data_IF_218331071058
#
_entry.id   IF_218331071058
#
_cell.length_a   1.000
_cell.length_b   1.000
_cell.length_c   1.000
_cell.angle_alpha   90.00
_cell.angle_beta   90.00
_cell.angle_gamma   90.00
#
_symmetry.space_group_name_H-M   'P 1'
#
loop_
_entity.id
_entity.type
_entity.pdbx_description
1 polymer ?
#
# COMPACT_ATOMS: atom_id res chain seq x y z
N UNK A 1 8.77 -25.00 -7.69
CA UNK A 1 9.34 -23.50 -6.89
C UNK A 1 8.97 -22.54 -8.15
N UNK A 2 8.20 -21.98 -8.62
CA UNK A 2 8.12 -20.91 -9.00
C UNK A 2 8.79 -19.55 -8.75
N UNK A 3 10.03 -19.37 -9.21
CA UNK A 3 11.05 -18.18 -8.55
C UNK A 3 10.68 -16.79 -9.11
N UNK A 4 9.16 -16.29 -7.46
CA UNK A 4 9.06 -14.79 -7.68
C UNK A 4 10.33 -14.10 -7.75
N UNK A 5 10.13 -13.13 -9.03
CA UNK A 5 11.33 -12.25 -8.58
C UNK A 5 10.36 -10.66 -8.87
N UNK A 6 10.89 -10.36 -7.89
CA UNK A 6 10.55 -8.69 -7.34
C UNK A 6 11.23 -8.02 -7.90
N UNK A 7 10.99 -6.93 -9.07
CA UNK A 7 11.62 -5.78 -9.98
C UNK A 7 10.82 -4.33 -8.97
N UNK A 8 11.74 -3.52 -9.48
CA UNK A 8 11.46 -2.25 -9.46
C UNK A 8 11.46 -1.66 -10.10
N UNK A 9 10.63 -0.73 -10.36
CA UNK A 9 10.73 1.33 -11.52
C UNK A 9 10.36 2.33 -11.07
N UNK A 10 10.29 2.76 -11.43
CA UNK A 10 9.65 4.70 -11.60
C UNK A 10 8.79 4.76 -12.37
N UNK A 11 7.33 4.91 -12.11
CA UNK A 11 6.42 5.58 -13.23
C UNK A 11 4.99 6.46 -12.81
N UNK A 12 4.35 6.72 -13.67
CA UNK A 12 3.10 6.61 -13.53
C UNK A 12 2.39 6.51 -12.47
N UNK A 13 1.04 6.25 -12.31
CA UNK A 13 -0.08 5.26 -11.92
C UNK A 13 -1.31 5.80 -12.24
N UNK A 14 -1.36 7.36 -11.29
CA UNK A 14 -2.59 7.49 -11.78
C UNK A 14 -3.09 8.50 -13.39
N UNK A 15 -1.77 8.73 -13.58
CA UNK A 15 -1.57 9.58 -15.06
C UNK A 15 -1.97 11.14 -14.60
N UNK A 16 -1.74 11.76 -13.21
CA UNK A 16 -1.80 12.76 -12.38
C UNK A 16 -0.13 13.92 -12.91
N UNK A 17 0.48 12.92 -12.85
CA UNK A 17 1.83 13.47 -13.29
C UNK A 17 3.00 13.23 -11.68
N UNK A 18 2.23 12.03 -10.71
CA UNK A 18 2.62 11.93 -10.09
C UNK A 18 3.52 11.07 -10.32
N UNK A 19 4.90 10.88 -9.30
CA UNK A 19 5.94 10.29 -9.83
C UNK A 19 6.13 9.25 -8.05
N UNK A 20 6.03 7.91 -9.12
CA UNK A 20 5.71 6.51 -7.97
C UNK A 20 7.16 5.77 -8.27
N UNK A 21 7.24 4.97 -7.21
CA UNK A 21 8.32 3.78 -7.07
C UNK A 21 7.31 2.41 -6.91
N UNK A 22 7.57 2.03 -7.87
CA UNK A 22 6.52 0.69 -8.50
C UNK A 22 7.71 -0.54 -7.81
N UNK A 23 6.91 -1.26 -6.69
CA UNK A 23 7.68 -2.91 -7.12
C UNK A 23 6.46 -3.95 -7.71
N UNK A 24 6.89 -4.95 -8.35
CA UNK A 24 5.90 -6.09 -9.18
C UNK A 24 6.65 -7.36 -8.63
N UNK A 25 5.90 -8.35 -8.46
CA UNK A 25 6.01 -9.75 -8.87
C UNK A 25 5.08 -10.35 -10.08
N UNK A 26 6.64 -10.44 -10.78
CA UNK A 26 6.40 -11.08 -12.14
C UNK A 26 5.72 -12.70 -12.07
N UNK A 27 5.32 -12.93 -13.22
CA UNK A 27 4.93 -14.64 -13.33
C UNK A 27 4.81 -15.57 -14.77
N UNK A 28 4.71 -16.26 -14.90
CA UNK A 28 4.51 -16.56 -16.45
C UNK A 28 2.84 -15.88 -17.21
N UNK A 29 1.99 -14.84 -16.51
CA UNK A 29 0.69 -14.44 -16.91
C UNK A 29 1.41 -12.88 -16.84
N UNK A 30 1.98 -12.94 -16.21
CA UNK A 30 2.43 -11.29 -16.13
C UNK A 30 2.53 -10.74 -14.88
N UNK A 31 1.74 -9.10 -14.40
CA UNK A 31 2.29 -8.46 -13.25
C UNK A 31 1.69 -9.81 -12.06
N UNK A 32 1.52 -10.08 -11.47
CA UNK A 32 1.06 -11.06 -10.49
C UNK A 32 0.86 -10.29 -8.30
N UNK A 33 1.27 -9.39 -8.63
CA UNK A 33 1.28 -8.08 -7.59
C UNK A 33 1.82 -7.14 -7.78
N UNK A 34 1.61 -5.90 -7.16
CA UNK A 34 2.26 -4.64 -7.62
C UNK A 34 2.13 -3.62 -6.26
N UNK A 35 3.16 -2.93 -6.33
CA UNK A 35 2.74 -2.00 -4.92
C UNK A 35 3.62 -0.43 -5.53
N UNK A 36 2.67 0.57 -4.99
CA UNK A 36 2.65 1.94 -5.59
C UNK A 36 3.57 2.44 -5.01
N UNK A 37 3.95 3.43 -4.43
CA UNK A 37 5.10 3.87 -3.19
C UNK A 37 4.86 5.83 -3.76
N UNK A 38 4.75 6.79 -3.33
CA UNK A 38 4.49 8.20 -3.94
C UNK A 38 6.28 8.35 -3.33
N UNK A 39 6.95 9.34 -5.26
CA UNK A 39 8.22 9.19 -3.99
C UNK A 39 8.99 10.37 -3.21
N UNK A 40 7.98 11.35 -3.27
CA UNK A 40 7.87 12.55 -2.37
C UNK A 40 8.01 11.80 -0.70
N UNK A 41 6.76 11.24 -0.66
CA UNK A 41 6.19 11.17 0.85
C UNK A 41 6.61 9.70 1.35
N UNK A 42 7.05 8.83 0.69
CA UNK A 42 7.10 7.65 0.72
C UNK A 42 5.80 6.21 1.11
N UNK A 43 4.95 7.43 0.94
CA UNK A 43 3.60 6.46 1.84
C UNK A 43 3.16 5.94 0.13
N UNK A 44 2.34 4.59 0.74
CA UNK A 44 2.00 3.44 -0.26
C UNK A 44 0.50 3.91 -0.56
N UNK A 45 0.59 4.31 -2.50
CA UNK A 45 -0.62 4.96 -2.87
C UNK A 45 -1.76 4.14 -3.21
N UNK A 46 -1.06 2.35 -3.54
CA UNK A 46 -1.65 1.54 -3.50
C UNK A 46 -1.11 -0.13 -4.06
N UNK A 47 -2.10 -1.38 -3.73
CA UNK A 47 -1.19 -2.21 -3.58
C UNK A 47 -2.52 -3.50 -4.20
N UNK A 48 -1.75 -3.89 -5.52
CA UNK A 48 -3.01 -4.72 -5.92
C UNK A 48 -2.16 -6.36 -6.22
N UNK A 49 -3.00 -7.33 -5.64
CA UNK A 49 -2.66 -9.37 -6.04
C UNK A 49 -3.61 -9.35 -6.81
N UNK A 50 -3.38 -9.70 -8.26
CA UNK A 50 -4.42 -10.56 -9.24
C UNK A 50 -5.03 -11.64 -8.39
N UNK A 51 -6.37 -11.50 -8.37
CA UNK A 51 -7.34 -12.53 -7.82
C UNK A 51 -6.66 -13.69 -7.97
N UNK A 52 -6.31 -14.74 -9.05
CA UNK A 52 -6.43 -15.86 -8.88
C UNK A 52 -4.68 -15.94 -8.12
N UNK A 53 -3.85 -15.73 -7.34
CA UNK A 53 -2.78 -14.81 -6.65
C UNK A 53 -2.97 -14.96 -5.30
N UNK A 54 -4.01 -14.59 -5.19
CA UNK A 54 -4.70 -13.81 -3.81
C UNK A 54 -4.49 -14.90 -2.63
N UNK A 55 -4.49 -14.03 -0.70
CA UNK A 55 -3.45 -15.52 -0.45
C UNK A 55 -2.45 -16.39 -0.47
N UNK A 56 -1.57 -15.49 -1.00
CA UNK A 56 -0.08 -16.44 -0.98
C UNK A 56 0.71 -15.26 -0.50
N UNK A 57 0.70 -14.24 0.11
CA UNK A 57 1.52 -13.36 0.70
C UNK A 57 2.11 -12.67 -0.23
N UNK A 58 1.56 -12.51 -1.34
CA UNK A 58 2.85 -11.84 -2.39
C UNK A 58 2.39 -9.85 -1.99
N UNK A 59 1.81 -9.38 -1.56
CA UNK A 59 1.01 -8.33 -1.13
C UNK A 59 2.19 -8.23 -0.02
N UNK A 60 2.42 -8.79 1.16
CA UNK A 60 3.39 -8.76 2.17
C UNK A 60 4.96 -8.59 1.88
N UNK A 61 5.10 -9.39 0.96
CA UNK A 61 6.45 -9.75 -0.03
C UNK A 61 6.81 -8.30 -0.55
N UNK A 62 6.00 -7.84 -1.68
CA UNK A 62 5.89 -6.20 -1.68
C UNK A 62 5.99 -5.63 -0.55
N UNK A 63 5.67 -5.29 -0.31
CA UNK A 63 5.70 -4.28 1.56
C UNK A 63 7.20 -4.18 2.14
N UNK A 64 7.74 -5.85 2.22
CA UNK A 64 8.90 -5.89 3.03
C UNK A 64 10.08 -5.95 2.20
N UNK A 65 9.75 -5.99 0.66
CA UNK A 65 10.73 -5.47 0.13
C UNK A 65 10.69 -3.42 -0.23
N UNK A 66 9.65 -3.24 -0.15
CA UNK A 66 9.76 -1.67 -0.26
C UNK A 66 9.80 -1.09 0.69
N UNK A 67 9.51 -1.16 1.85
CA UNK A 67 9.90 -1.03 3.60
C UNK A 67 11.57 -0.89 3.63
N UNK A 68 12.08 -2.18 3.13
CA UNK A 68 13.35 -2.57 3.85
C UNK A 68 14.56 -1.45 2.71
N UNK A 69 13.72 -1.38 1.44
CA UNK A 69 14.83 -0.33 0.38
C UNK A 69 14.48 1.17 0.95
N UNK A 70 13.31 1.21 0.88
CA UNK A 70 13.04 3.18 1.16
C UNK A 70 12.35 3.88 2.67
N UNK A 71 11.77 2.53 3.40
CA UNK A 71 10.98 2.67 4.42
C UNK A 71 9.58 3.20 4.16
N UNK A 72 8.84 2.66 4.31
CA UNK A 72 7.13 3.15 3.51
C UNK A 72 6.32 3.22 4.39
N UNK A 73 5.23 4.24 4.21
CA UNK A 73 3.92 4.83 5.13
C UNK A 73 3.07 4.05 4.64
N UNK A 74 2.25 3.28 5.90
CA UNK A 74 0.69 3.47 5.24
C UNK A 74 0.09 4.27 5.42
N UNK A 75 -0.93 5.04 4.49
CA UNK A 75 -1.96 6.10 4.49
C UNK A 75 -2.51 6.57 6.10
N UNK A 76 -3.30 7.46 6.50
CA UNK A 76 -3.94 7.42 7.69
C UNK A 76 -5.17 6.83 7.49
N UNK A 77 -5.54 6.40 9.05
CA UNK A 77 -6.65 5.30 8.94
C UNK A 77 -8.03 5.72 7.99
N UNK A 78 -8.50 6.87 8.31
CA UNK A 78 -9.60 7.64 7.06
C UNK A 78 -9.36 8.01 5.85
N UNK A 79 -7.85 7.68 5.29
CA UNK A 79 -7.68 7.53 3.70
C UNK A 79 -7.32 5.62 3.38
N UNK A 80 -7.90 5.25 3.93
CA UNK A 80 -7.76 4.03 4.01
C UNK A 80 -9.05 3.32 3.48
N UNK A 81 -9.20 2.35 2.55
CA UNK A 81 -10.17 1.38 1.69
C UNK A 81 -10.54 0.28 3.17
N UNK A 82 -11.60 -0.20 3.28
CA UNK A 82 -11.46 -1.57 4.15
C UNK A 82 -10.39 -2.38 3.63
N UNK A 83 -10.02 -2.60 2.18
CA UNK A 83 -9.26 -3.58 1.83
C UNK A 83 -7.60 -2.88 2.81
N UNK A 84 -7.38 -1.51 2.22
CA UNK A 84 -6.09 -1.26 2.64
C UNK A 84 -5.94 -1.07 4.21
N UNK A 85 -6.86 -0.99 5.16
CA UNK A 85 -6.62 -0.83 6.08
C UNK A 85 -6.30 -2.54 7.14
N UNK A 86 -7.24 -3.48 6.43
CA UNK A 86 -6.81 -5.08 6.58
C UNK A 86 -5.79 -5.38 6.15
N UNK A 87 -5.62 -4.67 5.26
CA UNK A 87 -3.45 -5.06 4.58
C UNK A 87 -2.69 -4.56 5.54
N UNK A 88 -2.94 -3.06 6.16
CA UNK A 88 -2.39 -2.76 6.98
C UNK A 88 -2.18 -2.85 8.21
N UNK A 89 -2.98 -3.21 9.00
CA UNK A 89 -3.36 -3.81 9.98
C UNK A 89 -2.63 -5.75 10.19
N UNK A 90 -2.58 -6.30 9.19
CA UNK A 90 -2.20 -7.29 8.85
C UNK A 90 -0.82 -7.67 8.29
N UNK A 91 0.36 -6.70 7.80
CA UNK A 91 1.26 -5.67 7.86
C UNK A 91 2.60 -5.43 8.68
N UNK A 92 1.32 -4.50 9.59
CA UNK A 92 1.82 -4.14 10.62
C UNK A 92 2.62 -2.67 9.98
N UNK A 93 3.46 -1.35 10.76
CA UNK A 93 4.50 -0.63 10.10
C UNK A 93 3.88 0.64 10.34
N UNK A 94 4.60 1.52 10.17
CA UNK A 94 4.21 3.00 10.52
C UNK A 94 3.59 3.66 9.26
N UNK A 95 2.48 4.49 9.75
CA UNK A 95 1.45 5.41 9.18
C UNK A 95 2.35 6.58 9.29
N UNK A 96 1.71 7.23 8.41
CA UNK A 96 2.22 9.02 7.66
C UNK A 96 1.42 9.75 8.36
N UNK A 97 2.40 10.76 9.27
CA UNK A 97 1.90 11.44 9.89
C UNK A 97 1.66 13.07 9.32
N UNK A 98 0.52 13.30 9.21
CA UNK A 98 0.16 14.95 8.34
C UNK A 98 -1.28 15.34 8.82
N UNK A 99 -1.45 16.44 9.01
CA UNK A 99 -2.87 16.86 9.21
C UNK A 99 -3.64 16.34 8.17
N UNK A 100 -4.59 15.62 8.89
CA UNK A 100 -5.77 15.17 7.88
C UNK A 100 -6.89 16.28 7.40
N UNK A 101 -6.31 17.53 6.56
CA UNK A 101 -7.60 18.51 6.22
C UNK A 101 -8.87 17.95 5.76
N UNK A 102 -9.15 16.64 5.54
CA UNK A 102 -10.06 16.33 5.06
C UNK A 102 -11.00 15.49 5.90
N UNK A 103 -12.69 15.64 5.42
CA UNK A 103 -13.43 14.98 6.09
C UNK A 103 -13.38 13.46 6.26
N UNK A 104 -13.03 13.17 6.07
CA UNK A 104 -12.80 11.64 6.21
C UNK A 104 -12.11 11.03 7.77
N UNK A 105 -11.66 12.47 8.66
CA UNK A 105 -10.99 12.03 9.80
C UNK A 105 -11.58 12.78 11.09
N UNK A 106 -13.24 13.74 10.37
CA UNK A 106 -13.43 13.86 11.24
C UNK A 106 -14.48 12.81 12.21
N UNK A 107 -14.68 11.95 11.80
CA UNK A 107 -15.80 11.03 11.84
C UNK A 107 -15.09 9.81 12.89
N UNK A 108 -13.95 9.75 13.33
CA UNK A 108 -13.43 8.75 13.93
C UNK A 108 -13.62 9.07 15.39
N UNK A 109 -13.69 10.34 15.88
CA UNK A 109 -13.92 10.88 17.19
C UNK A 109 -15.16 11.11 17.23
N UNK A 110 -15.89 9.92 18.10
CA UNK A 110 -17.21 9.80 18.96
C UNK A 110 -17.24 8.38 19.25
N UNK A 111 -16.30 8.33 20.23
CA UNK A 111 -16.22 7.69 21.40
C UNK A 111 -17.52 7.41 22.65
N UNK A 112 -18.08 6.36 22.36
CA UNK A 112 -19.22 5.99 23.15
C UNK A 112 -19.80 6.39 24.61
N UNK A 113 -21.04 7.35 24.28
CA UNK A 113 -21.21 7.96 26.09
C UNK A 113 -21.96 6.34 26.16
N UNK A 114 -21.65 5.27 27.40
CA UNK A 114 -22.58 4.66 27.79
C UNK A 114 -23.09 5.62 28.94
N UNK A 115 -24.82 5.61 28.81
CA UNK A 115 -25.82 5.44 29.96
C UNK A 115 -27.04 4.99 29.47
#
# INVERSE_FOLDING_TARGET
MMTETIARRAGDYLGDGGRYLIWEILDGRGVAAELYVFVDTHEIANIETRSDRRGEGLARALYRAADTQVGVFHAPAGHRTEEGDAFARAVGGPVADYPCDCFACDTIDDEEDDD
#
